data_IF_247080740092
#
_entry.id   IF_247080740092
#
_cell.length_a   1.000
_cell.length_b   1.000
_cell.length_c   1.000
_cell.angle_alpha   90.00
_cell.angle_beta   90.00
_cell.angle_gamma   90.00
#
_symmetry.space_group_name_H-M   'P 1'
#
loop_
_entity.id
_entity.type
_entity.pdbx_description
1 polymer ?
#
# COMPACT_ATOMS: atom_id res chain seq x y z
N UNK A 1 -18.77 -7.29 -3.13
CA UNK A 1 -17.81 -6.70 -1.97
C UNK A 1 -16.98 -8.56 -1.60
N UNK A 2 -15.72 -8.55 -1.54
CA UNK A 2 -15.02 -9.73 -1.82
C UNK A 2 -14.76 -10.24 -0.62
N UNK A 3 -14.96 -9.40 0.71
CA UNK A 3 -14.67 -9.80 2.25
C UNK A 3 -16.38 -9.93 2.81
N UNK A 4 -15.66 -11.07 3.54
CA UNK A 4 -16.67 -12.02 4.61
C UNK A 4 -16.52 -11.30 5.70
N UNK A 5 -17.61 -12.15 7.01
CA UNK A 5 -17.92 -11.57 8.13
C UNK A 5 -16.93 -11.52 8.63
N UNK A 6 -15.75 -10.85 10.14
CA UNK A 6 -15.11 -11.14 10.98
C UNK A 6 -13.50 -11.06 9.93
N UNK A 7 -13.19 -11.08 8.62
CA UNK A 7 -12.50 -11.17 8.05
C UNK A 7 -11.29 -10.19 8.62
N UNK A 8 -9.34 -10.23 8.83
CA UNK A 8 -8.88 -9.63 9.40
C UNK A 8 -8.10 -8.98 7.90
N UNK A 9 -8.00 -7.33 7.50
CA UNK A 9 -7.45 -7.15 6.59
C UNK A 9 -6.27 -6.16 7.12
N UNK A 10 -4.82 -6.59 7.07
CA UNK A 10 -3.47 -6.50 7.02
C UNK A 10 -2.63 -5.56 6.11
N UNK A 11 -2.66 -3.84 6.05
CA UNK A 11 -2.20 -3.31 5.43
C UNK A 11 -0.49 -3.26 5.53
N UNK A 12 0.35 -3.40 4.79
CA UNK A 12 1.77 -3.42 5.03
C UNK A 12 2.41 -2.61 4.32
N UNK A 13 3.63 -2.09 4.72
CA UNK A 13 3.61 -0.76 4.08
C UNK A 13 4.91 -0.13 4.74
N UNK A 14 5.18 1.24 4.33
CA UNK A 14 5.74 2.21 4.72
C UNK A 14 5.15 3.43 5.31
N UNK A 15 5.91 4.82 5.10
CA UNK A 15 5.36 5.59 5.47
C UNK A 15 4.13 6.07 4.52
N UNK A 16 3.65 5.88 3.20
CA UNK A 16 2.52 6.06 2.84
C UNK A 16 1.46 5.24 3.30
N UNK A 17 1.49 4.06 3.86
CA UNK A 17 0.64 2.48 4.80
C UNK A 17 0.51 3.73 6.59
N UNK A 18 1.57 4.03 6.86
CA UNK A 18 1.78 4.29 8.22
C UNK A 18 0.84 6.12 8.80
N UNK A 19 1.39 6.94 8.12
CA UNK A 19 0.62 7.84 8.28
C UNK A 19 0.00 8.25 10.04
N UNK A 20 0.97 8.01 10.79
CA UNK A 20 1.08 8.18 11.90
C UNK A 20 0.15 7.35 12.37
N UNK A 21 0.08 6.41 11.98
CA UNK A 21 -0.61 5.13 13.22
C UNK A 21 0.44 5.11 14.31
N UNK A 22 0.06 3.56 15.19
CA UNK A 22 0.01 3.29 16.17
C UNK A 22 1.75 2.45 15.39
N UNK A 23 2.77 2.23 15.88
CA UNK A 23 3.50 1.65 15.49
C UNK A 23 4.27 0.38 16.36
N UNK A 24 4.28 -0.80 16.15
CA UNK A 24 4.35 -1.65 14.97
C UNK A 24 3.20 -1.71 14.13
N UNK A 25 2.16 -1.85 14.86
CA UNK A 25 0.76 -2.22 14.61
C UNK A 25 -0.29 -1.51 14.74
N UNK A 26 -0.77 -1.08 14.11
CA UNK A 26 -1.91 0.06 14.65
C UNK A 26 -3.63 -1.19 14.57
N UNK A 27 -4.59 -0.89 15.10
CA UNK A 27 -5.72 -1.39 15.36
C UNK A 27 -6.35 0.16 15.47
N UNK A 28 -8.13 -0.17 15.52
CA UNK A 28 -8.78 0.89 15.52
C UNK A 28 -8.94 1.36 17.24
N UNK A 29 -8.75 2.60 17.50
CA UNK A 29 -8.60 3.28 18.78
C UNK A 29 -9.43 4.70 18.84
N UNK A 30 -9.89 5.09 20.47
CA UNK A 30 -9.77 6.51 20.30
C UNK A 30 -8.59 7.26 19.93
N UNK A 31 -7.76 6.99 19.66
CA UNK A 31 -6.77 8.09 20.05
C UNK A 31 -5.83 7.56 18.38
N UNK A 32 -6.34 6.98 17.44
CA UNK A 32 -6.45 7.47 15.82
C UNK A 32 -5.01 6.32 15.45
N UNK A 33 -5.34 5.44 15.87
CA UNK A 33 -4.38 4.25 15.92
C UNK A 33 -4.27 3.58 14.17
N UNK A 34 -5.06 3.68 13.49
CA UNK A 34 -4.85 3.24 11.48
C UNK A 34 -4.20 4.44 11.31
N UNK A 35 -3.68 5.60 12.15
CA UNK A 35 -3.04 6.83 11.54
C UNK A 35 -4.27 7.86 10.58
N UNK A 36 -3.96 8.44 9.66
CA UNK A 36 -4.70 9.67 9.17
C UNK A 36 -4.88 9.48 7.19
N UNK A 37 -3.88 7.87 6.87
CA UNK A 37 -4.01 7.87 5.39
C UNK A 37 -4.84 7.34 4.91
N UNK A 38 -4.93 6.23 3.36
CA UNK A 38 -5.54 5.82 3.31
C UNK A 38 -6.62 4.64 4.10
N UNK A 39 -5.21 3.81 4.98
CA UNK A 39 -5.96 2.95 5.64
C UNK A 39 -7.51 2.93 6.21
N UNK A 40 -6.90 4.47 7.01
CA UNK A 40 -8.33 4.90 7.80
C UNK A 40 -9.28 5.32 6.86
N UNK A 41 -9.07 6.01 5.79
CA UNK A 41 -10.63 6.26 5.41
C UNK A 41 -11.20 4.70 4.79
N UNK A 42 -10.43 4.12 4.46
CA UNK A 42 -10.88 2.32 4.06
C UNK A 42 -11.74 1.58 4.67
N UNK A 43 -11.25 1.85 6.37
CA UNK A 43 -11.90 1.28 7.39
C UNK A 43 -13.20 1.88 7.90
N UNK A 44 -13.38 3.04 7.87
CA UNK A 44 -14.24 4.39 7.51
C UNK A 44 -15.58 4.32 6.58
N UNK A 45 -15.23 3.55 5.31
CA UNK A 45 -15.99 3.24 4.45
C UNK A 45 -16.84 2.06 4.63
N UNK A 46 -16.12 1.11 4.96
CA UNK A 46 -16.31 -0.28 5.42
C UNK A 46 -17.08 -0.56 6.15
N UNK A 47 -16.59 0.42 7.29
CA UNK A 47 -17.30 0.26 8.71
C UNK A 47 -18.99 0.98 8.69
N UNK A 48 -18.96 1.81 7.88
CA UNK A 48 -19.88 2.93 8.04
C UNK A 48 -21.28 2.16 6.54
N UNK A 49 -20.61 1.50 5.28
CA UNK A 49 -21.56 0.65 4.29
C UNK A 49 -21.38 -0.70 4.24
N UNK A 50 -20.81 -1.39 5.43
CA UNK A 50 -20.80 -2.91 5.73
C UNK A 50 -20.58 -2.82 6.72
N UNK A 51 -21.31 -2.47 7.90
CA UNK A 51 -21.11 -2.78 9.63
C UNK A 51 -21.49 -4.63 9.66
N UNK A 52 -22.05 -4.78 8.87
CA UNK A 52 -23.04 -6.24 9.31
C UNK A 52 -21.73 -7.32 8.68
N UNK A 53 -20.51 -7.00 8.41
CA UNK A 53 -19.32 -7.61 8.02
C UNK A 53 -18.36 -7.37 9.15
N UNK A 54 -18.09 -6.74 9.97
CA UNK A 54 -17.58 -6.48 11.19
C UNK A 54 -15.82 -6.69 10.73
N UNK A 55 -15.64 -6.21 9.94
CA UNK A 55 -13.85 -6.11 9.28
C UNK A 55 -13.00 -5.95 10.35
N UNK A 56 -11.81 -6.56 11.14
CA UNK A 56 -10.61 -5.70 11.34
C UNK A 56 -9.90 -5.37 10.35
N UNK A 57 -9.59 -4.19 10.56
CA UNK A 57 -8.57 -3.44 9.51
C UNK A 57 -7.03 -3.12 10.68
N UNK A 58 -6.20 -3.27 10.01
CA UNK A 58 -4.73 -3.27 11.06
C UNK A 58 -3.89 -2.92 9.82
N UNK A 59 -3.53 -1.40 10.72
CA UNK A 59 -1.92 -0.96 9.91
C UNK A 59 -0.81 -1.48 10.33
N UNK A 60 -0.06 -2.16 8.81
CA UNK A 60 1.32 -2.20 9.70
C UNK A 60 2.23 -1.63 8.58
N UNK A 61 1.93 -0.50 8.72
CA UNK A 61 2.67 0.66 8.49
C UNK A 61 4.38 1.10 8.63
N UNK A 62 5.46 1.54 8.75
CA UNK A 62 6.33 2.24 9.08
C UNK A 62 7.17 2.92 7.97
N UNK A 63 7.42 4.03 8.94
CA UNK A 63 8.24 5.40 8.19
C UNK A 63 9.12 4.97 7.45
N UNK A 64 9.42 5.17 6.57
CA UNK A 64 11.15 5.33 6.26
C UNK A 64 11.07 3.40 5.53
N UNK A 65 10.14 2.73 6.11
CA UNK A 65 10.72 0.91 5.83
C UNK A 65 11.39 1.04 3.82
N UNK A 66 12.00 -0.34 3.59
CA UNK A 66 12.29 -0.16 2.46
C UNK A 66 11.87 -1.60 2.35
N UNK A 67 11.90 -2.35 1.25
CA UNK A 67 11.31 -3.89 1.57
C UNK A 67 12.38 -4.63 1.65
N UNK A 68 13.00 -4.49 2.13
CA UNK A 68 14.49 -4.78 2.96
C UNK A 68 13.89 -5.39 4.65
N UNK A 69 13.41 -3.62 5.04
CA UNK A 69 12.81 -3.66 6.25
C UNK A 69 11.77 -4.12 6.92
N UNK A 70 10.75 -4.24 5.58
CA UNK A 70 9.32 -5.17 5.80
C UNK A 70 9.63 -6.40 6.04
N UNK A 71 10.31 -7.28 4.91
CA UNK A 71 10.57 -8.22 5.28
C UNK A 71 11.15 -9.18 6.37
N UNK A 72 11.96 -7.90 6.92
CA UNK A 72 12.79 -8.38 8.55
C UNK A 72 11.89 -8.76 9.49
N UNK A 73 10.65 -7.89 9.42
CA UNK A 73 9.66 -7.77 10.27
C UNK A 73 8.36 -8.09 9.85
N UNK A 74 8.27 -8.48 8.51
CA UNK A 74 7.30 -9.40 8.13
C UNK A 74 6.22 -10.52 8.86
N UNK A 75 7.19 -11.19 9.50
CA UNK A 75 6.91 -12.45 10.08
C UNK A 75 5.92 -12.20 11.37
N UNK A 76 6.39 -11.37 12.36
CA UNK A 76 6.03 -10.90 13.44
C UNK A 76 4.58 -9.49 13.41
N UNK A 77 4.90 -8.88 12.22
CA UNK A 77 4.17 -7.97 12.14
C UNK A 77 2.60 -7.78 10.97
N UNK A 78 3.20 -8.73 9.97
CA UNK A 78 1.81 -9.12 9.71
C UNK A 78 2.03 -10.87 9.57
N UNK A 79 2.33 -12.01 9.65
CA UNK A 79 2.27 -13.50 9.59
C UNK A 79 1.42 -13.51 11.05
N UNK A 80 1.94 -13.16 12.43
CA UNK A 80 1.39 -13.81 13.40
C UNK A 80 0.47 -13.13 13.57
N UNK A 81 -0.31 -11.95 12.88
CA UNK A 81 -1.65 -11.61 12.88
C UNK A 81 -2.56 -12.07 12.39
N UNK A 82 -2.45 -13.17 12.01
CA UNK A 82 -3.48 -14.16 11.63
C UNK A 82 -4.10 -13.73 10.22
N UNK A 83 -3.70 -12.56 9.44
CA UNK A 83 -4.77 -12.13 8.56
C UNK A 83 -5.63 -13.20 7.53
N UNK A 84 -6.91 -12.78 6.88
CA UNK A 84 -7.54 -13.29 6.24
C UNK A 84 -6.80 -12.52 4.60
N UNK A 85 -6.84 -11.34 4.72
CA UNK A 85 -6.03 -10.34 3.87
C UNK A 85 -5.04 -9.96 4.25
N UNK A 86 -3.95 -9.36 3.07
CA UNK A 86 -3.15 -8.52 3.17
C UNK A 86 -2.79 -8.09 2.18
N UNK A 87 -2.95 -6.53 1.92
CA UNK A 87 -1.94 -5.03 1.39
C UNK A 87 -0.87 -5.04 1.47
N UNK A 88 0.11 -4.99 0.33
CA UNK A 88 1.56 -5.07 0.51
C UNK A 88 1.72 -3.36 -0.62
N UNK A 89 2.13 -2.32 -0.18
CA UNK A 89 2.49 -1.16 -0.88
C UNK A 89 4.05 -0.40 -0.01
N UNK A 90 4.66 -1.01 -1.00
CA UNK A 90 5.94 -0.60 -0.41
C UNK A 90 6.91 -0.57 -2.26
N UNK A 91 8.24 -0.19 -1.82
CA UNK A 91 8.93 0.12 -2.79
C UNK A 91 9.71 1.63 -2.79
N UNK A 92 8.66 2.65 -2.65
CA UNK A 92 9.04 4.31 -2.75
C UNK A 92 10.13 4.39 -1.88
N UNK A 93 10.82 4.31 -1.36
CA UNK A 93 12.31 4.55 -0.07
C UNK A 93 13.06 3.20 -1.12
N UNK A 94 12.83 2.37 -1.25
CA UNK A 94 13.92 1.78 -2.42
C UNK A 94 14.31 2.21 -3.44
N UNK A 95 13.39 3.25 -4.24
CA UNK A 95 13.72 3.79 -4.93
C UNK A 95 14.56 5.37 -4.49
N UNK A 96 13.60 5.76 -3.60
CA UNK A 96 13.82 7.15 -3.39
C UNK A 96 15.39 7.29 -2.80
N UNK A 97 15.55 6.64 -1.99
CA UNK A 97 17.25 6.38 -1.70
C UNK A 97 18.33 6.68 -2.51
N UNK A 98 18.13 5.91 -3.57
CA UNK A 98 19.08 5.82 -4.92
C UNK A 98 19.31 7.32 -4.94
N UNK A 99 17.98 8.46 -5.17
CA UNK A 99 18.04 9.67 -5.40
C UNK A 99 18.28 10.69 -4.45
N UNK A 100 17.67 10.41 -3.37
CA UNK A 100 18.40 11.43 -2.12
C UNK A 100 19.55 11.30 -1.22
N UNK A 101 20.00 9.77 -1.43
CA UNK A 101 21.06 9.78 -0.58
C UNK A 101 21.91 8.66 -1.54
N UNK A 102 22.19 9.36 -2.28
CA UNK A 102 23.30 8.89 -3.32
C UNK A 102 24.60 8.32 -2.80
N UNK A 103 25.27 8.77 -1.89
CA UNK A 103 26.14 8.56 -1.22
C UNK A 103 26.44 7.24 -0.16
N UNK A 104 25.24 6.75 0.01
CA UNK A 104 24.65 5.74 0.42
C UNK A 104 24.28 4.53 0.28
N UNK A 105 25.22 4.36 -0.76
CA UNK A 105 24.52 2.67 -1.65
C UNK A 105 24.78 1.61 -1.03
N UNK A 106 25.16 1.69 0.29
CA UNK A 106 24.84 0.33 0.50
C UNK A 106 23.05 0.11 1.30
N UNK A 107 22.47 1.41 1.32
CA UNK A 107 21.65 1.42 1.97
C UNK A 107 20.33 1.18 0.47
N UNK A 108 20.96 0.75 -0.38
CA UNK A 108 19.95 0.83 -1.84
C UNK A 108 19.51 -0.03 -1.84
N UNK A 109 18.30 -0.75 -2.08
CA UNK A 109 17.66 -1.85 -2.65
C UNK A 109 17.11 -1.80 -4.03
N UNK A 110 18.19 -2.43 -4.84
CA UNK A 110 18.26 -2.78 -5.92
C UNK A 110 17.10 -3.40 -6.75
N UNK A 111 16.74 -3.60 -8.07
CA UNK A 111 15.44 -4.03 -8.52
C UNK A 111 15.37 -5.75 -7.90
N UNK A 112 16.79 -5.77 -8.30
CA UNK A 112 17.09 -7.74 -7.72
C UNK A 112 16.45 -7.90 -6.50
N UNK A 113 16.60 -7.54 -5.41
CA UNK A 113 16.27 -7.89 -4.20
C UNK A 113 15.20 -7.21 -3.98
N UNK A 114 14.55 -5.92 -4.36
CA UNK A 114 13.38 -5.74 -4.12
C UNK A 114 12.51 -6.79 -5.06
N UNK A 115 12.51 -7.38 -6.17
CA UNK A 115 11.64 -8.79 -6.29
C UNK A 115 12.05 -10.03 -5.25
N UNK A 116 12.90 -10.07 -5.09
CA UNK A 116 12.98 -11.10 -4.13
C UNK A 116 12.17 -11.07 -2.70
N UNK A 117 12.54 -9.86 -1.97
CA UNK A 117 12.11 -9.68 -0.96
C UNK A 117 10.01 -9.64 -1.06
N UNK A 118 9.54 -8.82 -1.88
CA UNK A 118 8.54 -8.88 -2.72
C UNK A 118 7.62 -10.13 -2.37
N UNK A 119 8.49 -11.46 -3.71
CA UNK A 119 8.21 -12.21 -3.71
C UNK A 119 8.18 -13.56 -2.44
N UNK A 120 9.06 -12.89 -1.69
CA UNK A 120 9.16 -14.16 -0.45
C UNK A 120 8.17 -13.77 0.53
N UNK A 121 7.47 -12.51 0.36
CA UNK A 121 6.44 -11.91 1.31
C UNK A 121 5.16 -12.80 0.65
N UNK A 122 5.27 -12.82 -0.43
CA UNK A 122 3.91 -13.34 -1.06
C UNK A 122 3.88 -14.57 -1.05
N UNK A 123 5.12 -15.43 -0.95
CA UNK A 123 5.17 -16.99 -1.14
C UNK A 123 5.21 -17.44 0.40
N UNK A 124 5.29 -16.84 1.21
CA UNK A 124 4.99 -16.95 2.96
C UNK A 124 3.69 -17.21 3.49
N UNK A 125 3.06 -16.18 2.71
CA UNK A 125 1.36 -16.31 3.19
C UNK A 125 0.47 -16.62 2.13
N UNK A 126 0.81 -16.70 0.77
CA UNK A 126 -0.47 -17.37 -0.28
C UNK A 126 -1.26 -18.09 0.36
N UNK A 127 -0.75 -19.34 1.09
CA UNK A 127 -1.27 -20.90 1.22
C UNK A 127 -1.96 -20.60 2.30
N UNK A 128 -1.85 -19.41 3.16
CA UNK A 128 -2.74 -19.19 4.59
C UNK A 128 -3.75 -17.76 4.36
N UNK A 129 -3.97 -17.34 3.36
CA UNK A 129 -5.02 -16.43 3.75
C UNK A 129 -6.25 -16.49 2.61
N UNK A 130 -6.89 -15.91 2.15
CA UNK A 130 -7.80 -15.61 1.18
C UNK A 130 -7.35 -14.97 -0.31
N UNK A 131 -6.79 -14.15 0.23
CA UNK A 131 -5.84 -13.30 -0.81
C UNK A 131 -5.23 -12.05 -0.48
N UNK A 132 -4.40 -11.77 -1.80
CA UNK A 132 -2.93 -10.87 -1.21
C UNK A 132 -3.61 -9.85 -2.21
N UNK A 133 -3.30 -8.10 -1.87
CA UNK A 133 -3.51 -6.93 -3.06
C UNK A 133 -2.05 -6.54 -3.09
N UNK A 134 -1.35 -6.48 -3.79
CA UNK A 134 -0.07 -5.73 -4.26
C UNK A 134 0.06 -4.52 -5.19
N UNK A 135 0.06 -3.16 -3.95
CA UNK A 135 -0.66 -1.90 -5.03
C UNK A 135 1.25 -1.67 -5.73
N UNK A 136 1.43 -1.11 -6.40
CA UNK A 136 2.73 -0.59 -7.47
C UNK A 136 2.85 0.64 -6.36
N UNK A 137 4.17 0.47 -6.38
CA UNK A 137 5.26 1.73 -5.58
C UNK A 137 4.65 2.79 -6.98
N UNK A 138 4.90 4.27 -6.10
CA UNK A 138 4.45 5.48 -7.35
C UNK A 138 5.36 6.52 -7.13
N UNK A 139 5.21 7.37 -7.88
CA UNK A 139 6.25 8.95 -7.58
C UNK A 139 5.00 9.71 -8.68
N UNK A 140 4.85 10.55 -7.73
CA UNK A 140 3.59 11.69 -8.46
C UNK A 140 4.15 12.66 -9.13
N UNK A 141 5.17 12.73 -9.96
CA UNK A 141 5.94 13.24 -11.33
C UNK A 141 5.16 12.83 -12.54
N UNK A 142 4.54 13.72 -12.74
CA UNK A 142 3.65 13.67 -14.00
C UNK A 142 4.90 13.60 -15.61
N UNK A 143 6.29 13.83 -15.28
CA UNK A 143 7.12 13.94 -16.36
C UNK A 143 7.78 12.60 -16.48
N UNK A 144 7.39 11.63 -17.33
CA UNK A 144 7.24 10.08 -17.61
C UNK A 144 9.10 9.46 -17.76
N UNK A 145 9.97 10.96 -18.50
CA UNK A 145 11.01 11.32 -18.51
C UNK A 145 12.22 11.47 -17.47
N UNK A 146 11.38 11.54 -16.07
CA UNK A 146 12.32 11.91 -15.06
C UNK A 146 12.73 10.57 -14.64
N UNK A 147 14.33 10.45 -13.82
CA UNK A 147 15.03 9.53 -13.68
C UNK A 147 14.23 8.53 -13.05
N UNK A 148 14.02 9.28 -11.73
CA UNK A 148 13.22 8.58 -10.38
C UNK A 148 11.77 8.11 -10.91
N UNK A 149 11.29 8.79 -11.33
CA UNK A 149 9.74 8.22 -12.29
C UNK A 149 10.14 6.84 -12.99
N UNK A 150 10.94 6.81 -13.66
CA UNK A 150 11.34 5.61 -14.36
C UNK A 150 11.62 4.66 -13.50
N UNK A 151 12.69 4.97 -12.68
CA UNK A 151 13.09 3.49 -12.02
C UNK A 151 11.96 3.25 -10.74
N UNK A 152 10.89 4.02 -10.49
CA UNK A 152 9.57 3.74 -9.95
C UNK A 152 9.10 2.47 -10.74
N UNK A 153 8.83 3.21 -11.84
CA UNK A 153 8.19 2.00 -12.80
C UNK A 153 8.21 0.53 -13.16
N UNK A 154 10.37 0.56 -12.60
CA UNK A 154 10.33 -1.10 -12.92
C UNK A 154 10.35 -1.63 -12.02
N UNK A 155 10.33 -0.84 -10.76
CA UNK A 155 10.03 -1.65 -9.52
C UNK A 155 7.60 -1.78 -9.43
N UNK A 156 7.02 -0.93 -9.83
CA UNK A 156 6.01 -1.10 -10.38
C UNK A 156 5.43 -2.61 -11.48
N UNK A 157 6.65 -2.36 -12.03
CA UNK A 157 6.58 -3.99 -13.35
C UNK A 157 6.28 -4.97 -12.62
N UNK A 158 8.01 -5.11 -11.32
CA UNK A 158 8.13 -6.34 -10.74
C UNK A 158 6.98 -6.92 -9.77
N UNK A 159 6.18 -5.29 -9.28
CA UNK A 159 4.78 -6.19 -8.53
C UNK A 159 3.52 -6.67 -9.49
N UNK A 160 3.85 -5.93 -10.31
CA UNK A 160 2.76 -6.66 -11.78
C UNK A 160 2.59 -7.97 -12.23
N UNK A 161 4.51 -7.96 -12.15
CA UNK A 161 4.81 -10.01 -12.71
C UNK A 161 4.43 -10.84 -11.26
N UNK A 162 5.05 -10.72 -10.31
CA UNK A 162 4.63 -11.13 -9.16
C UNK A 162 3.20 -11.65 -8.67
N UNK A 163 2.63 -10.34 -9.30
CA UNK A 163 0.93 -10.45 -8.93
C UNK A 163 0.52 -11.34 -9.55
N UNK A 164 0.84 -11.43 -11.28
CA UNK A 164 0.49 -12.52 -12.18
C UNK A 164 0.92 -14.26 -12.17
N UNK A 165 2.13 -13.60 -11.43
CA UNK A 165 2.25 -15.48 -10.88
C UNK A 165 2.36 -15.94 -9.68
N UNK A 166 1.77 -15.51 -8.87
CA UNK A 166 0.81 -15.58 -8.00
C UNK A 166 -0.60 -15.81 -7.41
N UNK A 167 -1.25 -15.04 -8.69
CA UNK A 167 -2.36 -14.83 -8.48
C UNK A 167 -3.21 -13.48 -7.61
N UNK A 168 -1.82 -13.24 -7.08
CA UNK A 168 -2.19 -11.94 -6.68
C UNK A 168 -2.74 -10.79 -7.00
N UNK A 169 -3.69 -9.48 -6.76
CA UNK A 169 -4.19 -9.03 -7.06
C UNK A 169 -3.91 -7.58 -6.95
N UNK A 170 -3.30 -7.20 -8.28
CA UNK A 170 -2.52 -6.35 -8.46
C UNK A 170 -3.28 -4.73 -8.75
N UNK A 171 -2.57 -3.82 -8.03
CA UNK A 171 -3.49 -2.46 -8.08
C UNK A 171 -2.75 -1.21 -8.65
N UNK A 172 -2.69 -0.72 -9.81
CA UNK A 172 -1.97 0.57 -10.68
C UNK A 172 -2.13 1.56 -9.55
N UNK A 173 -1.58 2.14 -8.88
CA UNK A 173 -1.72 3.11 -8.16
C UNK A 173 -0.92 4.10 -8.89
N UNK A 174 0.00 3.92 -9.76
CA UNK A 174 0.91 5.05 -10.35
C UNK A 174 -0.02 5.45 -11.43
N UNK A 175 -1.04 4.34 -12.22
CA UNK A 175 -1.51 4.67 -13.26
C UNK A 175 -2.93 5.53 -12.58
N UNK A 176 -3.40 5.29 -11.63
CA UNK A 176 -4.61 5.94 -10.73
C UNK A 176 -4.07 7.46 -11.11
N UNK A 177 -3.03 7.77 -10.52
CA UNK A 177 -2.34 8.98 -10.17
C UNK A 177 -1.98 9.74 -12.10
N UNK A 178 -1.59 8.79 -12.65
CA UNK A 178 -1.38 9.34 -13.88
C UNK A 178 -2.64 10.09 -14.54
N UNK A 179 -3.60 9.43 -14.35
CA UNK A 179 -5.11 9.76 -15.29
C UNK A 179 -5.39 11.05 -14.76
N UNK A 180 -5.49 11.09 -12.84
CA UNK A 180 -5.58 12.29 -12.18
C UNK A 180 -4.57 13.57 -12.36
N UNK A 181 -3.79 13.21 -12.62
CA UNK A 181 -2.83 14.43 -13.14
C UNK A 181 -3.13 15.11 -14.47
N UNK A 182 -3.85 14.64 -15.33
CA UNK A 182 -4.51 15.24 -16.75
C UNK A 182 -5.39 15.80 -16.67
N UNK A 183 -5.92 16.40 -15.84
CA UNK A 183 -7.05 16.79 -14.51
C UNK A 183 -6.72 18.38 -13.77
N UNK A 184 -5.80 17.64 -12.92
CA UNK A 184 -4.60 18.67 -11.62
C UNK A 184 -3.45 18.14 -11.73
N UNK A 185 -2.54 19.02 -11.36
CA UNK A 185 -1.28 19.42 -10.90
C UNK A 185 -0.70 18.13 -9.83
N UNK A 186 -0.19 17.36 -9.95
CA UNK A 186 0.51 17.05 -9.03
C UNK A 186 0.75 17.37 -7.26
N UNK A 187 0.73 18.56 -7.13
CA UNK A 187 1.09 19.83 -5.97
C UNK A 187 -0.20 19.62 -5.49
N UNK A 188 -1.77 19.48 -6.08
CA UNK A 188 -2.58 19.72 -5.25
C UNK A 188 -2.87 18.07 -4.49
N UNK A 189 -1.77 16.64 -4.93
CA UNK A 189 -2.18 15.69 -3.80
C UNK A 189 -0.90 15.49 -2.90
N UNK A 190 0.27 15.89 -3.55
CA UNK A 190 1.62 16.03 -2.33
C UNK A 190 2.34 17.45 -2.77
N UNK A 191 3.32 17.41 -1.83
CA UNK A 191 4.23 19.00 -2.22
C UNK A 191 5.65 18.13 -2.37
N UNK A 192 5.76 16.47 -1.71
CA UNK A 192 6.92 16.34 -2.34
C UNK A 192 7.20 15.26 -3.38
N UNK A 193 5.89 14.86 -3.85
CA UNK A 193 5.31 13.96 -4.86
C UNK A 193 5.34 12.73 -4.44
N UNK A 194 5.80 12.34 -3.22
CA UNK A 194 5.99 10.94 -2.78
C UNK A 194 4.40 10.72 -1.35
N UNK A 195 4.53 11.50 -0.41
CA UNK A 195 3.85 11.40 0.51
C UNK A 195 2.38 12.04 -0.21
N UNK A 196 1.29 12.05 0.03
CA UNK A 196 -0.13 12.06 0.05
C UNK A 196 -0.79 13.15 0.88
N UNK A 197 -1.76 13.80 0.19
CA UNK A 197 -2.57 14.65 1.86
C UNK A 197 -3.74 13.87 1.19
N UNK A 198 -4.99 14.19 1.84
CA UNK A 198 -6.05 13.64 1.98
C UNK A 198 -6.84 13.53 1.21
N UNK A 199 -6.44 13.93 -0.48
CA UNK A 199 -7.06 14.32 -1.12
C UNK A 199 -6.26 12.88 -2.29
N UNK A 200 -5.13 12.73 -2.39
CA UNK A 200 -4.49 11.59 -2.24
C UNK A 200 -4.35 10.21 -1.76
N UNK A 201 -4.98 10.49 -0.58
CA UNK A 201 -5.51 9.23 0.45
C UNK A 201 -6.25 8.76 -0.52
N UNK A 202 -7.66 9.84 -0.34
CA UNK A 202 -8.61 9.55 -0.56
C UNK A 202 -8.73 8.45 -2.44
N UNK A 203 -7.84 9.02 -2.91
CA UNK A 203 -8.44 8.50 -4.39
C UNK A 203 -7.09 6.88 -4.34
N UNK A 204 -6.02 7.01 -3.49
CA UNK A 204 -5.51 5.41 -3.17
C UNK A 204 -6.43 4.21 -2.74
N UNK A 205 -7.78 4.94 -1.44
CA UNK A 205 -8.34 4.12 -0.89
C UNK A 205 -9.68 3.66 -1.40
N UNK A 206 -10.00 4.66 -2.59
CA UNK A 206 -10.85 4.74 -3.48
C UNK A 206 -10.44 3.51 -4.80
N UNK A 207 -9.43 3.35 -4.97
CA UNK A 207 -8.62 2.17 -5.95
C UNK A 207 -8.91 0.90 -5.51
N UNK A 208 -8.13 0.88 -3.90
CA UNK A 208 -8.28 -0.18 -3.42
C UNK A 208 -9.96 -0.28 -2.94
N UNK A 209 -10.73 0.01 -2.87
CA UNK A 209 -12.40 -0.73 -2.57
C UNK A 209 -12.64 -0.95 -3.81
N UNK A 210 -12.38 -0.33 -5.13
CA UNK A 210 -12.62 -0.92 -6.57
C UNK A 210 -12.22 -2.58 -6.69
N UNK A 211 -11.08 -2.51 -6.36
CA UNK A 211 -10.57 -3.77 -6.57
C UNK A 211 -11.31 -4.60 -5.10
N UNK A 212 -11.80 -4.58 -4.19
CA UNK A 212 -12.62 -5.27 -3.52
C UNK A 212 -14.38 -5.41 -3.75
N UNK A 213 -14.64 -5.01 -4.60
CA UNK A 213 -16.30 -4.80 -5.46
C UNK A 213 -16.91 -3.98 -4.22
N UNK A 214 -16.28 -3.00 -3.98
CA UNK A 214 -17.43 -2.08 -2.91
C UNK A 214 -17.93 -1.10 -3.88
N UNK A 215 -19.80 -1.46 -3.41
CA UNK A 215 -20.62 -0.77 -3.99
C UNK A 215 -19.95 0.96 -3.26
N UNK A 216 -20.15 1.98 -3.95
CA UNK A 216 -20.00 3.29 -4.06
C UNK A 216 -21.63 4.16 -3.82
N UNK A 217 -22.42 3.06 -4.10
CA UNK A 217 -23.82 3.47 -4.28
C UNK A 217 -24.73 2.91 -3.40
N UNK A 218 -24.23 1.98 -2.24
CA UNK A 218 -24.59 1.08 -1.62
C UNK A 218 -25.10 1.98 -0.28
N UNK A 219 -26.29 2.70 0.34
CA UNK A 219 -26.53 3.40 1.41
C UNK A 219 -26.03 3.16 2.65
N UNK A 220 -25.57 3.68 3.44
CA UNK A 220 -25.13 3.57 4.73
C UNK A 220 -26.69 3.27 5.53
N UNK A 221 -26.14 2.05 6.26
CA UNK A 221 -27.21 2.01 7.47
C UNK A 221 -27.10 2.77 8.41
#
# INVERSE_FOLDING_TARGET
>A
MIFEKYDRIVFAGDSITDMESSTPVGEWSHFGGLGKGFVKIIDSLLGAVYPELNLRITNSGISGNTSRDLFVRYKRDVIDLNPDWVNILIGVNDVWRQFDSPCFKNDWVMPEEYEKNVEQMVISLKDNVKGIFIMSPYYMEPFKDDPMRKRMQEYSQICKNISEKYGCRFIDIQNMFDDYFKVRHSTSVAWDRVHPNQVGAVLIAREFLRCCDFDFYKQAI
#
